data_IF_699887390709
#
_entry.id   IF_699887390709
#
_cell.length_a   1.000
_cell.length_b   1.000
_cell.length_c   1.000
_cell.angle_alpha   90.00
_cell.angle_beta   90.00
_cell.angle_gamma   90.00
#
_symmetry.space_group_name_H-M   'P 1'
#
loop_
_entity.id
_entity.type
_entity.pdbx_description
1 polymer ?
#
# COMPACT_ATOMS: atom_id res chain seq x y z
N UNK A 1 -6.99 18.84 13.28
CA UNK A 1 -7.34 18.78 11.90
C UNK A 1 -8.18 17.40 11.66
N UNK A 2 -9.03 18.01 11.06
CA UNK A 2 -10.28 16.97 10.65
C UNK A 2 -9.92 15.69 9.98
N UNK A 3 -9.42 14.35 10.04
CA UNK A 3 -9.37 13.41 9.24
C UNK A 3 -10.16 12.89 8.49
N UNK A 4 -9.84 12.48 6.75
CA UNK A 4 -11.30 12.21 6.53
C UNK A 4 -11.77 11.19 6.85
N UNK A 5 -13.26 10.76 6.59
CA UNK A 5 -13.62 9.39 7.19
C UNK A 5 -14.09 8.88 6.23
N UNK A 6 -14.07 9.18 4.76
CA UNK A 6 -14.43 8.47 3.73
C UNK A 6 -13.85 7.57 3.12
N UNK A 7 -14.15 6.33 3.71
CA UNK A 7 -13.28 4.59 3.43
C UNK A 7 -13.60 4.02 2.06
N UNK A 8 -12.43 3.60 1.45
CA UNK A 8 -12.70 2.79 -0.08
C UNK A 8 -12.18 1.57 0.16
N UNK A 9 -12.59 0.84 -0.77
CA UNK A 9 -12.20 -0.57 -0.81
C UNK A 9 -12.46 -1.29 -1.98
N UNK A 10 -11.73 -2.24 -2.89
CA UNK A 10 -12.08 -2.68 -3.76
C UNK A 10 -13.84 -3.70 -4.15
N UNK A 11 -13.30 -4.10 -2.58
CA UNK A 11 -14.28 -5.17 -2.39
C UNK A 11 -14.86 -5.92 -0.77
N UNK A 12 -15.82 -6.47 -0.17
CA UNK A 12 -15.69 -6.71 1.31
C UNK A 12 -15.38 -7.95 1.28
N UNK A 13 -14.18 -8.93 0.33
CA UNK A 13 -13.98 -10.44 0.61
C UNK A 13 -12.52 -10.59 1.30
N UNK A 14 -13.03 -11.40 2.08
CA UNK A 14 -12.15 -12.24 3.08
C UNK A 14 -11.13 -12.92 2.75
N UNK A 15 -10.04 -12.70 2.84
CA UNK A 15 -9.11 -14.03 2.73
C UNK A 15 -9.02 -14.74 3.03
N UNK A 16 -8.89 -15.76 2.75
CA UNK A 16 -8.79 -17.49 3.09
C UNK A 16 -7.28 -18.27 2.57
N UNK A 17 -6.98 -18.90 3.12
CA UNK A 17 -5.62 -19.85 2.70
C UNK A 17 -6.28 -20.34 1.26
N UNK A 18 -7.06 -21.11 0.90
CA UNK A 18 -7.47 -21.62 -0.08
C UNK A 18 -7.95 -20.55 -1.39
N UNK A 19 -8.20 -19.53 -1.12
CA UNK A 19 -8.90 -18.01 -1.48
C UNK A 19 -8.14 -17.43 -1.31
N UNK A 20 -7.46 -16.50 -1.55
CA UNK A 20 -6.67 -15.53 -1.16
C UNK A 20 -7.30 -14.12 -1.98
N UNK A 21 -7.26 -13.29 -0.97
CA UNK A 21 -7.91 -12.13 -1.59
C UNK A 21 -6.77 -11.55 -2.38
N UNK A 22 -6.64 -11.28 -3.48
CA UNK A 22 -5.21 -10.48 -4.60
C UNK A 22 -5.32 -8.96 -4.19
N UNK A 23 -3.90 -8.32 -3.48
CA UNK A 23 -3.83 -6.64 -3.58
C UNK A 23 -4.37 -6.07 -4.92
N UNK A 24 -5.16 -4.76 -4.77
CA UNK A 24 -5.82 -4.43 -6.06
C UNK A 24 -5.26 -2.68 -5.70
N UNK A 25 -5.07 -2.58 -6.78
CA UNK A 25 -4.27 -1.19 -7.31
C UNK A 25 -5.53 -0.14 -7.56
N UNK A 26 -5.21 1.09 -6.74
CA UNK A 26 -6.39 2.01 -6.98
C UNK A 26 -5.61 3.40 -7.57
N UNK A 27 -6.30 4.24 -8.27
CA UNK A 27 -5.81 5.31 -8.89
C UNK A 27 -7.07 6.67 -8.77
N UNK A 28 -6.54 7.50 -9.09
CA UNK A 28 -7.28 8.89 -9.06
C UNK A 28 -6.24 9.77 -9.88
N UNK A 29 -7.15 10.65 -10.77
CA UNK A 29 -6.49 11.30 -11.75
C UNK A 29 -7.36 12.53 -11.65
N UNK A 30 -6.26 13.87 -11.13
CA UNK A 30 -7.25 14.93 -11.50
C UNK A 30 -6.18 16.48 -12.21
N UNK A 31 -6.68 17.64 -11.88
CA UNK A 31 -5.95 18.71 -12.52
C UNK A 31 -5.73 19.50 -12.07
N UNK A 32 -4.52 20.34 -11.74
CA UNK A 32 -4.13 21.24 -10.82
C UNK A 32 -4.20 22.16 -12.39
N UNK A 33 -4.44 23.57 -12.50
CA UNK A 33 -4.74 24.80 -12.93
C UNK A 33 -3.36 25.60 -12.50
N UNK A 34 -2.77 25.26 -11.38
CA UNK A 34 -1.49 25.78 -10.68
C UNK A 34 -1.06 24.69 -9.77
N UNK A 35 0.26 24.33 -9.65
CA UNK A 35 0.96 24.05 -8.31
C UNK A 35 0.83 24.93 -6.87
N UNK A 36 0.08 24.19 -6.00
CA UNK A 36 0.11 24.57 -4.63
C UNK A 36 0.83 25.21 -3.64
N UNK A 37 1.52 26.04 -3.21
CA UNK A 37 2.67 26.69 -2.19
C UNK A 37 2.87 25.59 -1.47
N UNK A 38 2.32 24.95 -0.96
CA UNK A 38 2.24 23.51 0.23
C UNK A 38 0.84 22.33 -0.62
N UNK A 39 1.29 21.42 -0.47
CA UNK A 39 0.20 20.09 -0.10
C UNK A 39 0.40 19.12 0.70
N UNK A 40 -0.11 19.22 1.25
CA UNK A 40 -0.40 17.80 2.41
C UNK A 40 -1.08 16.66 1.81
N UNK A 41 -1.01 15.54 1.74
CA UNK A 41 -1.81 14.26 1.46
C UNK A 41 -1.38 13.29 2.89
N UNK A 42 -2.52 13.37 3.09
CA UNK A 42 -2.87 12.46 4.51
C UNK A 42 -3.51 11.11 3.91
N UNK A 43 -2.53 10.15 4.41
CA UNK A 43 -3.49 8.97 4.07
C UNK A 43 -3.74 7.51 5.48
N UNK A 44 -4.92 6.98 5.59
CA UNK A 44 -5.11 5.89 6.61
C UNK A 44 -5.22 4.50 5.92
N UNK A 45 -4.58 3.71 6.09
CA UNK A 45 -4.42 2.57 5.23
C UNK A 45 -4.93 1.17 6.75
N UNK A 46 -6.03 0.50 6.31
CA UNK A 46 -5.96 -0.85 6.86
C UNK A 46 -5.57 -1.73 6.49
N UNK A 47 -4.86 -1.99 6.25
CA UNK A 47 -4.05 -2.97 5.08
C UNK A 47 -2.65 -2.46 4.57
N UNK A 48 -1.22 -3.19 4.44
CA UNK A 48 -0.51 -2.63 4.13
C UNK A 48 -1.08 -1.84 2.51
N UNK A 49 -0.03 -0.44 2.57
CA UNK A 49 -0.03 0.11 1.53
C UNK A 49 0.94 0.74 1.02
N UNK A 50 1.24 0.82 -0.30
CA UNK A 50 2.20 1.74 -1.35
C UNK A 50 1.05 3.11 -2.02
N UNK A 51 1.95 4.05 -1.45
CA UNK A 51 0.98 5.24 -2.12
C UNK A 51 2.48 5.68 -3.39
N UNK A 52 2.15 6.16 -4.02
CA UNK A 52 2.31 6.86 -5.43
C UNK A 52 2.06 8.22 -6.33
N UNK A 53 2.62 9.02 -6.42
CA UNK A 53 2.35 10.39 -6.62
C UNK A 53 2.72 10.63 -8.65
N UNK A 54 1.98 10.43 -9.31
CA UNK A 54 2.65 10.65 -10.75
C UNK A 54 3.97 10.11 -10.93
N UNK A 55 3.73 8.40 -10.93
CA UNK A 55 4.50 7.25 -10.74
C UNK A 55 5.88 7.11 -9.71
N UNK A 56 5.95 8.34 -9.17
CA UNK A 56 7.21 7.94 -8.17
C UNK A 56 6.23 7.70 -6.72
N UNK A 57 6.90 6.16 -5.86
CA UNK A 57 6.57 5.90 -4.70
C UNK A 57 7.34 6.56 -3.70
N UNK A 58 6.18 7.17 -2.95
CA UNK A 58 6.39 7.71 -1.73
C UNK A 58 6.10 7.48 -0.38
N UNK A 59 6.14 6.16 -0.39
CA UNK A 59 5.70 5.58 0.91
C UNK A 59 6.87 5.59 1.97
N UNK A 60 6.67 5.94 2.69
CA UNK A 60 7.91 5.54 4.03
C UNK A 60 8.09 4.33 4.11
N UNK A 61 9.34 3.81 3.83
CA UNK A 61 9.97 2.33 4.21
C UNK A 61 9.25 1.33 3.93
N UNK A 62 8.84 0.21 4.51
CA UNK A 62 8.50 -0.64 3.99
C UNK A 62 7.02 -1.05 5.03
N UNK A 63 6.40 -2.18 4.58
CA UNK A 63 5.24 -2.86 5.47
C UNK A 63 3.81 -1.70 6.00
N UNK A 64 3.95 -0.23 5.72
CA UNK A 64 3.39 0.82 5.85
C UNK A 64 1.53 0.44 5.77
N UNK A 65 0.78 0.68 7.03
CA UNK A 65 1.08 1.34 8.14
C UNK A 65 1.57 0.43 8.99
N UNK A 66 2.42 1.05 10.53
CA UNK A 66 2.63 -0.14 11.40
C UNK A 66 1.24 -0.76 12.14
N UNK A 67 1.42 -1.95 12.26
CA UNK A 67 0.17 -2.46 12.68
C UNK A 67 -0.26 -1.61 14.12
N UNK A 68 -1.68 -2.00 14.12
CA UNK A 68 -2.14 -1.30 15.20
C UNK A 68 -3.84 -2.35 15.61
N UNK A 69 -4.85 -2.36 16.66
CA UNK A 69 -6.30 -2.70 16.58
C UNK A 69 -6.98 -1.44 15.92
N UNK A 70 -7.45 -1.19 15.15
CA UNK A 70 -8.71 -0.73 14.58
C UNK A 70 -9.70 -0.13 14.81
N UNK A 71 -10.02 -1.31 16.11
CA UNK A 71 -10.96 -0.87 17.09
C UNK A 71 -10.53 0.23 18.51
N UNK A 72 -9.72 0.44 18.12
CA UNK A 72 -8.83 1.20 19.27
C UNK A 72 -8.25 2.84 18.62
N UNK A 73 -6.86 1.87 17.65
CA UNK A 73 -6.68 3.29 17.09
C UNK A 73 -6.17 2.98 15.69
N UNK A 74 -6.03 3.25 14.88
CA UNK A 74 -5.89 3.60 13.31
C UNK A 74 -4.80 4.87 13.34
N UNK A 75 -3.57 3.95 12.71
CA UNK A 75 -2.66 5.06 12.40
C UNK A 75 -2.52 5.75 11.11
N UNK A 76 -2.73 6.98 10.74
CA UNK A 76 -2.46 7.87 9.38
C UNK A 76 -0.96 8.01 9.15
N UNK A 77 -0.60 8.17 7.85
CA UNK A 77 0.52 9.19 7.11
C UNK A 77 0.32 10.19 6.88
N UNK A 78 1.44 11.55 7.39
CA UNK A 78 1.65 12.74 6.52
C UNK A 78 2.33 12.51 5.22
N UNK A 79 1.92 13.26 4.16
CA UNK A 79 3.28 13.48 3.05
C UNK A 79 2.76 14.79 2.69
N UNK A 80 4.00 15.70 2.36
CA UNK A 80 4.27 16.76 1.38
C UNK A 80 4.70 16.04 0.58
N UNK A 81 3.92 16.49 -0.52
CA UNK A 81 3.99 16.27 -1.92
C UNK A 81 4.03 17.33 -3.07
N UNK A 82 3.83 18.67 -2.31
CA UNK A 82 3.90 19.77 -3.37
C UNK A 82 5.19 19.73 -4.47
N UNK A 83 6.29 19.09 -4.31
CA UNK A 83 7.48 18.73 -5.25
C UNK A 83 7.19 18.17 -6.13
N UNK A 84 6.38 16.95 -5.91
CA UNK A 84 5.85 15.97 -7.23
C UNK A 84 4.24 16.42 -8.00
N UNK A 85 3.83 17.64 -7.60
CA UNK A 85 2.80 17.85 -8.52
C UNK A 85 3.49 19.23 -9.53
N UNK A 86 2.36 18.88 -10.25
CA UNK A 86 2.51 19.73 -11.79
C UNK A 86 0.83 20.35 -11.90
N UNK A 87 1.58 21.63 -12.78
CA UNK A 87 -0.09 21.85 -13.80
C UNK A 87 -0.10 21.07 -14.46
N UNK A 88 -1.59 20.84 -15.07
CA UNK A 88 -2.02 19.95 -15.55
C UNK A 88 -2.84 18.85 -14.80
N UNK A 89 -2.74 17.41 -15.62
CA UNK A 89 -3.16 16.00 -15.12
C UNK A 89 -2.05 15.55 -14.05
N UNK A 90 -2.47 14.76 -12.91
CA UNK A 90 -1.94 14.39 -11.80
C UNK A 90 -2.47 13.16 -11.53
N UNK A 91 -1.63 12.01 -11.10
CA UNK A 91 -2.31 11.03 -10.64
C UNK A 91 -1.63 10.49 -9.20
N UNK A 92 -2.87 9.95 -8.24
CA UNK A 92 -2.35 9.29 -7.35
C UNK A 92 -2.70 7.64 -7.80
N UNK A 93 -1.68 6.96 -6.77
CA UNK A 93 -1.90 5.68 -6.59
C UNK A 93 -2.21 4.83 -5.47
N UNK A 94 -2.74 3.90 -4.94
CA UNK A 94 -2.39 3.09 -3.96
C UNK A 94 -2.10 1.61 -4.44
N UNK A 95 -1.52 1.10 -3.94
CA UNK A 95 -1.46 -0.41 -3.96
C UNK A 95 -1.62 -0.76 -2.23
N UNK A 96 -2.65 -1.65 -2.50
CA UNK A 96 -3.38 -2.23 -1.01
C UNK A 96 -3.51 -3.75 -1.03
N UNK A 97 -2.29 -4.02 -0.20
CA UNK A 97 -2.64 -5.14 0.31
C UNK A 97 -3.18 -5.91 1.75
N UNK A 98 -3.26 -6.97 1.85
CA UNK A 98 -4.40 -7.73 3.09
C UNK A 98 -3.70 -7.30 4.12
N UNK A 99 -2.36 -7.06 4.66
CA UNK A 99 -1.67 -6.90 6.18
C UNK A 99 -2.48 -7.81 7.13
N UNK A 100 -2.03 -7.12 8.17
CA UNK A 100 -2.86 -7.70 9.53
C UNK A 100 -4.20 -7.99 9.39
N UNK A 101 -4.86 -6.85 8.57
CA UNK A 101 -6.04 -6.50 8.49
C UNK A 101 -7.49 -7.57 8.44
N UNK A 102 -6.88 -8.29 6.91
CA UNK A 102 -7.30 -9.63 6.51
C UNK A 102 -6.53 -10.75 6.15
N UNK A 103 -5.73 -11.10 6.85
CA UNK A 103 -4.69 -12.27 7.04
C UNK A 103 -5.81 -13.51 7.14
N UNK A 104 -5.65 -14.39 6.94
CA UNK A 104 -6.33 -15.74 5.93
C UNK A 104 -6.51 -16.30 7.99
N UNK A 105 -5.53 -16.45 8.44
CA UNK A 105 -5.31 -16.93 9.99
C UNK A 105 -4.99 -18.39 9.98
N UNK A 106 -4.80 -19.68 10.59
CA UNK A 106 -4.71 -20.84 10.73
C UNK A 106 -2.93 -20.93 11.05
N UNK A 107 -2.36 -20.28 11.57
CA UNK A 107 -1.26 -20.17 11.80
C UNK A 107 -0.99 -19.92 13.60
N UNK A 108 -0.03 -19.30 14.40
CA UNK A 108 0.30 -19.47 15.81
C UNK A 108 -1.03 -18.25 16.07
N UNK A 109 -1.30 -17.03 15.40
CA UNK A 109 -2.37 -16.52 15.98
C UNK A 109 -3.34 -16.07 15.51
N UNK A 110 -4.43 -16.67 15.80
CA UNK A 110 -5.64 -16.67 15.51
C UNK A 110 -6.35 -14.98 14.59
N UNK A 111 -5.64 -14.43 13.54
CA UNK A 111 -5.97 -13.01 13.25
C UNK A 111 -7.75 -13.09 11.99
N UNK A 112 -7.65 -14.48 11.97
CA UNK A 112 -8.96 -14.63 11.05
C UNK A 112 -10.21 -14.54 12.17
N UNK A 113 -10.25 -14.68 13.69
CA UNK A 113 -11.22 -14.95 14.47
C UNK A 113 -11.28 -13.12 15.14
N UNK A 114 -9.78 -12.50 14.81
CA UNK A 114 -9.89 -10.90 15.22
C UNK A 114 -11.23 -10.20 14.93
N UNK A 115 -11.95 -9.56 15.84
CA UNK A 115 -13.12 -8.50 15.79
C UNK A 115 -12.71 -7.17 15.15
N UNK A 116 -11.81 -6.83 14.56
CA UNK A 116 -10.99 -5.87 13.64
C UNK A 116 -11.03 -6.11 12.07
N UNK A 117 -11.46 -7.71 11.93
CA UNK A 117 -10.85 -8.56 10.94
C UNK A 117 -11.86 -7.70 9.82
N UNK A 118 -11.59 -7.21 8.48
CA UNK A 118 -11.80 -6.93 7.58
C UNK A 118 -11.42 -6.59 6.62
N UNK A 119 -12.10 -6.54 5.34
CA UNK A 119 -11.57 -6.55 4.09
C UNK A 119 -10.40 -4.81 3.87
N UNK A 120 -9.61 -5.17 3.26
CA UNK A 120 -8.67 -3.96 3.10
C UNK A 120 -9.05 -2.90 2.89
N UNK A 121 -9.15 -1.70 2.99
CA UNK A 121 -9.37 -0.38 3.16
C UNK A 121 -8.74 0.99 3.05
N UNK A 122 -8.78 2.13 2.86
CA UNK A 122 -8.42 3.03 3.19
C UNK A 122 -9.12 4.68 2.72
N UNK A 123 -8.60 5.67 3.55
CA UNK A 123 -8.96 6.71 3.71
C UNK A 123 -7.79 7.57 3.11
N UNK A 124 -8.11 8.57 2.31
CA UNK A 124 -7.14 9.51 1.59
C UNK A 124 -7.54 11.12 1.49
N UNK A 125 -6.81 11.98 1.95
CA UNK A 125 -7.15 13.55 1.69
C UNK A 125 -5.95 14.25 1.13
N UNK A 126 -6.16 14.71 -0.16
CA UNK A 126 -4.90 16.34 -0.42
C UNK A 126 -5.86 17.21 -0.14
N UNK A 127 -5.19 18.15 0.67
CA UNK A 127 -4.95 19.67 1.16
C UNK A 127 -3.88 20.70 0.25
N UNK A 128 -4.22 21.14 0.07
CA UNK A 128 -3.63 23.10 -0.28
C UNK A 128 -3.76 23.05 1.02
N UNK A 129 -2.55 23.11 1.61
CA UNK A 129 -2.08 24.41 2.65
C UNK A 129 -1.94 25.93 2.65
N UNK A 130 -2.43 26.81 3.68
CA UNK A 130 -1.67 28.18 3.09
C UNK A 130 -1.66 28.65 4.78
N UNK A 131 -0.61 28.47 5.22
CA UNK A 131 -0.72 29.00 7.00
C UNK A 131 -1.46 28.05 7.61
N UNK A 132 -2.66 28.43 8.75
CA UNK A 132 -3.76 27.71 8.63
C UNK A 132 -4.66 27.44 8.47
N UNK A 133 -4.56 28.14 6.74
CA UNK A 133 -6.06 27.25 6.36
C UNK A 133 -5.84 26.11 5.42
N UNK A 134 -6.69 25.00 5.43
CA UNK A 134 -6.48 23.90 4.52
C UNK A 134 -7.49 24.03 3.45
N UNK A 135 -7.54 23.65 2.39
CA UNK A 135 -8.61 23.61 1.24
C UNK A 135 -8.34 22.14 0.54
N UNK A 136 -9.48 20.77 0.95
CA UNK A 136 -9.13 19.92 0.15
C UNK A 136 -9.33 20.19 -1.51
N UNK A 137 -8.01 19.44 -2.09
CA UNK A 137 -7.91 18.92 -3.57
C UNK A 137 -9.07 18.00 -3.80
N UNK A 138 -8.79 16.89 -3.38
CA UNK A 138 -9.54 15.99 -3.56
C UNK A 138 -9.77 15.09 -2.17
N UNK A 139 -10.78 14.06 -1.52
CA UNK A 139 -11.13 12.93 -0.80
C UNK A 139 -11.09 11.86 -1.59
N UNK A 140 -10.52 10.72 -1.14
CA UNK A 140 -11.12 9.42 -1.21
C UNK A 140 -12.67 9.22 -1.21
N UNK A 141 -12.86 8.93 -2.54
CA UNK A 141 -14.15 8.60 -2.91
C UNK A 141 -14.57 7.57 -3.92
N UNK A 142 -15.76 7.42 -4.65
CA UNK A 142 -15.86 6.42 -5.88
C UNK A 142 -15.25 6.50 -6.99
N UNK A 143 -14.70 8.35 -7.44
CA UNK A 143 -14.02 8.26 -8.16
C UNK A 143 -11.93 7.90 -8.17
N UNK A 144 -11.77 7.24 -7.51
CA UNK A 144 -11.33 5.86 -7.48
C UNK A 144 -11.60 5.16 -8.12
N UNK A 145 -10.58 5.12 -9.17
CA UNK A 145 -10.66 3.29 -9.68
C UNK A 145 -9.23 2.28 -9.55
N UNK A 146 -10.67 1.05 -9.14
CA UNK A 146 -9.50 -0.16 -8.82
C UNK A 146 -9.36 -1.11 -10.12
N UNK A 147 -8.25 -1.86 -9.94
CA UNK A 147 -8.46 -3.10 -11.01
C UNK A 147 -7.58 -3.70 -10.28
N UNK A 148 -7.26 -5.61 -10.61
CA UNK A 148 -6.82 -6.43 -10.04
C UNK A 148 -5.32 -6.10 -9.85
N UNK A 149 -3.85 -6.21 -9.52
CA UNK A 149 -2.87 -6.15 -9.83
C UNK A 149 -2.12 -7.73 -9.61
N UNK A 150 -0.60 -7.52 -9.93
CA UNK A 150 0.06 -8.94 -9.91
C UNK A 150 0.60 -9.47 -9.18
N UNK A 151 0.08 -8.87 -7.97
CA UNK A 151 0.01 -9.86 -6.45
C UNK A 151 -1.31 -10.35 -6.01
N UNK A 152 -1.23 -11.44 -6.40
CA UNK A 152 -2.50 -12.29 -6.09
C UNK A 152 -2.74 -12.99 -4.98
N UNK A 153 -1.84 -12.83 -3.96
CA UNK A 153 -2.05 -13.21 -2.91
C UNK A 153 -0.62 -12.56 -1.55
N UNK A 154 -0.79 -11.97 -0.96
CA UNK A 154 -0.02 -11.34 0.02
C UNK A 154 -0.30 -11.56 1.79
N UNK A 155 0.90 -12.58 2.33
CA UNK A 155 0.73 -12.57 3.47
C UNK A 155 2.22 -12.91 4.04
N UNK A 156 2.27 -12.01 4.72
CA UNK A 156 3.57 -11.66 5.64
C UNK A 156 3.92 -12.54 6.01
N UNK A 157 3.38 -13.52 6.71
CA UNK A 157 4.28 -14.82 7.12
C UNK A 157 4.17 -16.10 5.94
N UNK A 158 3.54 -16.22 5.11
CA UNK A 158 3.67 -16.97 4.05
C UNK A 158 4.15 -16.66 3.26
N UNK A 159 4.20 -15.38 2.91
CA UNK A 159 4.68 -14.92 1.55
C UNK A 159 3.74 -14.13 0.53
N UNK A 160 4.47 -14.39 -0.54
CA UNK A 160 3.43 -13.95 -1.93
C UNK A 160 3.53 -14.51 -2.93
N UNK A 161 2.39 -14.77 -3.75
CA UNK A 161 2.14 -14.78 -5.09
C UNK A 161 1.93 -13.83 -6.03
N UNK A 162 2.95 -13.52 -6.80
CA UNK A 162 3.54 -12.65 -7.53
C UNK A 162 3.04 -12.94 -9.81
N UNK A 163 2.36 -12.39 -10.40
CA UNK A 163 2.31 -12.90 -11.69
C UNK A 163 3.06 -11.67 -12.03
N UNK A 164 4.20 -11.41 -12.55
CA UNK A 164 4.30 -10.62 -13.74
C UNK A 164 3.87 -9.89 -15.03
N UNK A 165 3.35 -11.10 -15.43
CA UNK A 165 2.20 -11.09 -16.65
C UNK A 165 1.16 -10.14 -17.02
N UNK A 166 0.70 -9.80 -15.41
CA UNK A 166 -0.64 -8.79 -14.80
C UNK A 166 -0.25 -7.62 -14.85
N UNK A 167 1.29 -7.08 -14.69
CA UNK A 167 1.93 -5.77 -14.58
C UNK A 167 0.61 -5.14 -15.74
N UNK A 168 0.85 -3.72 -14.95
CA UNK A 168 0.17 -2.72 -16.17
C UNK A 168 0.90 -1.19 -15.73
N UNK A 169 2.06 -1.42 -16.76
CA UNK A 169 3.23 -0.23 -16.63
C UNK A 169 2.03 0.89 -16.87
N UNK A 170 1.22 1.56 -17.50
CA UNK A 170 0.49 2.64 -17.38
C UNK A 170 -0.47 2.68 -16.08
N UNK A 171 -0.56 1.92 -15.02
CA UNK A 171 -1.90 2.30 -14.08
C UNK A 171 -1.02 3.87 -13.03
N UNK A 172 -0.03 4.61 -13.08
CA UNK A 172 0.01 5.65 -13.09
C UNK A 172 0.20 6.60 -13.68
N UNK A 173 0.05 6.41 -14.84
CA UNK A 173 0.20 7.56 -15.84
C UNK A 173 -0.92 8.20 -16.14
N UNK A 174 -0.82 9.54 -16.79
CA UNK A 174 -2.48 10.34 -17.06
C UNK A 174 -2.79 9.36 -18.18
N UNK A 175 -4.66 9.34 -18.48
CA UNK A 175 -5.15 9.14 -19.21
C UNK A 175 -5.75 7.95 -18.59
N UNK A 176 -6.77 7.06 -19.66
CA UNK A 176 -7.39 6.28 -19.62
C UNK A 176 -6.14 4.83 -19.65
N UNK A 177 -6.24 4.02 -18.55
CA UNK A 177 -4.96 3.18 -18.08
C UNK A 177 -6.29 2.09 -19.00
N UNK A 178 -4.82 0.69 -19.25
CA UNK A 178 -5.61 -0.49 -19.86
C UNK A 178 -6.02 -1.48 -18.94
N UNK A 179 -6.73 -1.68 -19.56
CA UNK A 179 -7.54 -3.27 -19.19
C UNK A 179 -8.85 -3.03 -18.45
N UNK A 180 -9.45 -3.60 -17.25
CA UNK A 180 -10.60 -3.20 -16.90
C UNK A 180 -10.50 -2.72 -15.40
N UNK A 181 -10.97 -1.30 -15.46
CA UNK A 181 -10.94 -0.27 -14.21
C UNK A 181 -12.81 -0.15 -13.50
N UNK A 182 -12.48 -0.35 -12.06
CA UNK A 182 -13.99 -0.24 -11.67
C UNK A 182 -13.85 1.01 -10.64
N UNK A 183 -14.94 1.77 -10.73
CA UNK A 183 -15.17 2.86 -9.17
C UNK A 183 -14.91 2.00 -8.28
N UNK A 184 -14.05 2.69 -6.91
CA UNK A 184 -13.95 2.11 -5.89
C UNK A 184 -15.37 1.66 -4.70
N UNK A 185 -15.76 1.12 -4.17
CA UNK A 185 -16.69 1.35 -3.59
C UNK A 185 -16.29 2.33 -1.61
N UNK A 186 -17.46 2.39 -1.31
CA UNK A 186 -17.64 2.59 0.23
C UNK A 186 -17.46 2.10 1.42
N UNK A 187 -16.53 1.95 2.21
CA UNK A 187 -16.54 1.12 2.84
C UNK A 187 -16.44 1.87 4.36
N UNK A 188 -16.54 0.76 5.58
CA UNK A 188 -16.85 1.56 6.91
C UNK A 188 -15.54 1.90 7.25
N UNK A 189 -15.85 2.79 7.77
CA UNK A 189 -14.46 3.52 8.61
C UNK A 189 -13.92 2.58 9.97
N UNK A 190 -13.28 2.46 10.51
CA UNK A 190 -12.83 2.21 11.51
C UNK A 190 -13.15 2.86 12.57
N UNK A 191 -13.40 2.00 14.00
CA UNK A 191 -13.89 2.93 15.26
C UNK A 191 -12.95 3.39 16.14
N UNK A 192 -11.61 2.69 15.71
CA UNK A 192 -10.26 3.42 16.28
C UNK A 192 -9.92 4.97 16.28
N UNK A 193 -9.34 5.09 17.47
CA UNK A 193 -8.89 7.12 17.01
C UNK A 193 -7.88 7.39 15.83
N UNK A 194 -7.91 8.41 15.84
CA UNK A 194 -7.23 8.53 14.10
C UNK A 194 -5.78 9.27 14.80
N UNK A 195 -4.54 8.61 14.73
CA UNK A 195 -3.41 8.52 15.24
C UNK A 195 -2.74 9.01 14.07
N UNK A 196 -1.48 9.84 14.53
CA UNK A 196 -0.55 10.59 13.60
C UNK A 196 0.91 9.24 13.83
N UNK A 197 0.93 8.83 12.67
CA UNK A 197 2.14 7.76 12.84
C UNK A 197 3.70 8.95 13.19
N UNK A 198 4.16 8.44 14.22
CA UNK A 198 5.48 9.12 14.54
C UNK A 198 6.36 7.57 14.57
N UNK A 199 6.04 6.94 14.48
CA UNK A 199 7.28 5.27 14.58
C UNK A 199 8.29 5.39 13.29
N UNK A 200 8.95 5.36 13.49
CA UNK A 200 9.94 4.83 12.51
C UNK A 200 9.74 3.78 11.74
N UNK A 201 9.81 4.02 10.45
CA UNK A 201 9.54 3.03 9.03
C UNK A 201 10.55 2.07 9.15
N UNK A 202 9.61 0.96 8.51
CA UNK A 202 10.62 -0.08 8.24
C UNK A 202 11.80 -0.06 7.37
N UNK A 203 13.01 0.20 7.20
CA UNK A 203 14.08 0.49 6.40
C UNK A 203 15.00 -0.34 5.72
N UNK A 204 15.43 -0.65 4.65
CA UNK A 204 16.60 -1.69 4.42
C UNK A 204 17.78 -0.62 4.81
N UNK A 205 18.21 -1.43 6.26
CA UNK A 205 19.64 -1.12 6.73
C UNK A 205 21.07 -1.06 6.10
N UNK A 206 21.18 -2.71 5.27
CA UNK A 206 22.19 -3.10 4.42
C UNK A 206 21.81 -3.90 3.87
N UNK A 207 22.51 -3.76 2.46
CA UNK A 207 22.63 -4.83 1.20
C UNK A 207 23.94 -5.99 1.88
N UNK A 208 23.42 -7.57 1.98
CA UNK A 208 24.57 -8.38 2.30
C UNK A 208 24.48 -9.34 1.13
N UNK A 209 25.82 -9.50 1.00
CA UNK A 209 26.47 -10.51 -0.46
C UNK A 209 26.74 -12.34 0.22
N UNK A 210 25.96 -13.18 -0.22
CA UNK A 210 26.67 -14.76 0.51
C UNK A 210 27.87 -14.06 0.29
N UNK A 211 28.28 -14.63 1.49
CA UNK A 211 30.07 -15.21 1.78
C UNK A 211 30.06 -16.57 1.58
N UNK A 212 28.97 -17.38 1.31
CA UNK A 212 29.42 -18.60 0.27
C UNK A 212 27.86 -19.13 -0.21
N UNK A 213 28.12 -19.68 -1.28
CA UNK A 213 26.77 -20.43 -2.27
C UNK A 213 27.00 -21.53 -2.27
N UNK A 214 26.40 -22.48 -2.14
CA UNK A 214 26.83 -24.25 -1.94
C UNK A 214 25.84 -24.94 -2.96
N UNK A 215 25.93 -25.84 -3.82
CA UNK A 215 24.79 -26.62 -4.04
C UNK A 215 24.18 -27.60 -3.04
N UNK A 216 23.11 -27.95 -3.37
CA UNK A 216 22.07 -28.85 -2.42
C UNK A 216 21.07 -29.68 -3.05
N UNK A 217 20.67 -30.47 -2.84
CA UNK A 217 20.18 -31.78 -3.95
C UNK A 217 19.27 -30.94 -4.95
N UNK A 218 17.98 -30.27 -4.09
CA UNK A 218 17.36 -29.61 -5.46
C UNK A 218 17.54 -27.89 -5.70
N UNK A 219 18.83 -27.12 -5.08
CA UNK A 219 18.81 -25.57 -5.35
C UNK A 219 20.10 -25.60 -4.78
N UNK A 220 20.18 -24.38 -4.22
CA UNK A 220 20.75 -23.70 -3.75
C UNK A 220 21.12 -23.19 -2.59
N UNK A 221 21.74 -22.86 -1.82
CA UNK A 221 21.90 -22.47 0.18
C UNK A 221 23.11 -21.15 -0.51
N UNK A 222 22.21 -20.23 -0.02
CA UNK A 222 22.92 -19.22 0.33
C UNK A 222 22.94 -18.91 1.88
N UNK A 223 24.81 -18.28 2.02
CA UNK A 223 24.56 -18.28 3.50
C UNK A 223 25.24 -16.97 3.39
N UNK A 224 24.30 -16.03 4.34
CA UNK A 224 25.21 -14.53 4.52
C UNK A 224 25.51 -14.44 5.59
N UNK A 225 26.33 -14.93 6.46
CA UNK A 225 27.41 -15.42 7.80
C UNK A 225 26.54 -14.41 8.17
N UNK A 226 25.33 -14.24 8.96
CA UNK A 226 25.01 -13.62 9.80
C UNK A 226 23.38 -13.45 9.32
N UNK A 227 22.74 -13.98 10.99
CA UNK A 227 21.26 -14.26 11.33
C UNK A 227 20.63 -12.35 10.93
N UNK A 228 19.44 -12.67 10.50
CA UNK A 228 18.77 -11.05 9.91
C UNK A 228 17.68 -11.63 9.65
N UNK A 229 16.94 -10.47 9.25
CA UNK A 229 15.17 -10.51 8.66
C UNK A 229 15.43 -9.24 7.89
N UNK A 230 15.18 -10.06 6.52
CA UNK A 230 15.11 -9.01 5.07
C UNK A 230 14.14 -10.01 4.22
N UNK A 231 14.65 -9.27 3.00
CA UNK A 231 14.01 -9.85 1.64
C UNK A 231 15.12 -10.18 0.88
N UNK A 232 15.14 -11.20 0.00
CA UNK A 232 16.37 -11.71 -1.19
C UNK A 232 16.13 -10.87 -2.43
N UNK A 233 16.73 -10.17 -3.01
CA UNK A 233 16.95 -9.60 -4.28
C UNK A 233 17.72 -10.74 -5.39
N UNK A 234 16.92 -11.63 -6.04
CA UNK A 234 17.68 -11.98 -7.35
C UNK A 234 17.66 -10.95 -8.59
N UNK A 235 19.21 -10.74 -9.08
CA UNK A 235 18.80 -10.03 -9.93
C UNK A 235 19.35 -10.90 -11.50
N UNK A 236 19.57 -11.98 -11.47
CA UNK A 236 19.45 -12.63 -12.96
C UNK A 236 19.59 -13.92 -12.97
N UNK A 237 19.15 -14.97 -13.58
CA UNK A 237 19.24 -16.34 -13.16
C UNK A 237 20.24 -16.86 -14.68
N UNK A 238 20.61 -16.04 -15.62
CA UNK A 238 21.63 -16.30 -16.83
C UNK A 238 22.81 -16.22 -16.41
N UNK A 239 23.23 -15.72 -15.29
CA UNK A 239 24.70 -15.59 -15.37
C UNK A 239 25.15 -16.00 -13.83
N UNK A 240 24.45 -17.22 -13.41
CA UNK A 240 25.31 -18.18 -12.14
C UNK A 240 26.12 -19.35 -12.69
#
# INVERSE_FOLDING_TARGET
MEFPESFIYAGPAFSAPEQPVPAPYFRRQFRLERVPEQAELLICGIGFYELYVNGQRITRGHLAPYISSPDVAVYYDSYDITPLLKIGENVLGVWLGNGFQNNPGGYVWDFDKARFRGAPRFALRLDECSGEKRQAILESDKAFLTAPSPLLSDDYRVGETYDARKERPDWLLPGTPSGEWKPALCAERPRGERVLRTIEPVTIEKELRPVSIRKVDDGYLYDFGENNAGVCRLLSLIHI
#
